data_IF_504513351086
#
_entry.id   IF_504513351086
#
_cell.length_a   1.000
_cell.length_b   1.000
_cell.length_c   1.000
_cell.angle_alpha   90.00
_cell.angle_beta   90.00
_cell.angle_gamma   90.00
#
_symmetry.space_group_name_H-M   'P 1'
#
loop_
_entity.id
_entity.type
_entity.pdbx_description
1 polymer ?
#
# COMPACT_ATOMS: atom_id res chain seq x y z
N UNK A 1 15.97 -40.02 -36.85
CA UNK A 1 15.56 -39.25 -38.04
C UNK A 1 14.50 -38.49 -37.47
N UNK A 2 14.36 -37.18 -37.07
CA UNK A 2 15.11 -35.81 -37.24
C UNK A 2 14.19 -34.94 -35.88
N UNK A 3 14.59 -34.84 -34.96
CA UNK A 3 14.95 -33.94 -34.35
C UNK A 3 14.88 -32.37 -34.71
N UNK A 4 14.58 -31.44 -33.62
CA UNK A 4 14.57 -29.95 -33.21
C UNK A 4 12.59 -29.19 -33.68
N UNK A 5 12.40 -28.11 -32.89
CA UNK A 5 12.95 -27.29 -32.32
C UNK A 5 12.25 -27.60 -30.85
N UNK A 6 13.09 -26.47 -29.92
CA UNK A 6 12.98 -26.25 -28.40
C UNK A 6 12.36 -25.21 -28.56
N UNK A 7 11.63 -24.78 -27.47
CA UNK A 7 11.34 -23.62 -26.72
C UNK A 7 11.01 -23.51 -25.93
N UNK A 8 12.18 -23.59 -24.36
CA UNK A 8 11.48 -23.59 -22.87
C UNK A 8 11.89 -22.00 -22.59
N UNK A 9 10.94 -21.55 -22.29
CA UNK A 9 11.05 -19.85 -21.74
C UNK A 9 9.87 -19.51 -20.56
N UNK A 10 9.90 -19.28 -19.59
CA UNK A 10 11.71 -18.90 -18.95
C UNK A 10 11.53 -19.09 -17.12
N UNK A 11 11.98 -19.61 -16.98
CA UNK A 11 12.86 -19.45 -14.88
C UNK A 11 12.99 -18.41 -14.73
N UNK A 12 12.19 -17.73 -14.15
CA UNK A 12 12.02 -16.99 -12.87
C UNK A 12 12.83 -16.97 -11.78
N UNK A 13 14.24 -16.72 -11.84
CA UNK A 13 14.99 -16.53 -10.46
C UNK A 13 14.29 -15.89 -9.65
N UNK A 14 14.23 -16.82 -8.00
CA UNK A 14 13.73 -16.89 -7.14
C UNK A 14 15.26 -16.91 -6.13
N UNK A 15 16.19 -16.69 -6.69
CA UNK A 15 17.50 -16.10 -5.45
C UNK A 15 17.04 -15.55 -4.27
N UNK A 16 16.81 -15.99 -2.82
CA UNK A 16 16.76 -15.35 -1.77
C UNK A 16 18.02 -14.54 -1.65
N UNK A 17 18.79 -13.79 -1.31
CA UNK A 17 19.67 -12.81 -0.60
C UNK A 17 20.02 -13.50 0.97
N UNK A 18 20.55 -14.94 0.42
CA UNK A 18 21.27 -15.17 2.32
C UNK A 18 22.24 -14.26 2.76
N UNK A 19 21.56 -13.01 3.50
CA UNK A 19 22.23 -12.43 4.37
C UNK A 19 22.54 -12.78 5.75
N UNK A 20 22.81 -13.07 6.78
CA UNK A 20 23.34 -13.82 7.54
C UNK A 20 23.31 -12.47 8.20
N UNK A 21 22.68 -12.75 9.52
CA UNK A 21 22.85 -11.55 10.61
C UNK A 21 24.17 -11.16 11.43
N UNK A 22 24.56 -10.09 11.05
CA UNK A 22 25.48 -9.36 12.49
C UNK A 22 24.65 -7.88 12.01
N UNK A 23 23.76 -7.34 13.11
CA UNK A 23 24.07 -5.88 13.69
C UNK A 23 25.67 -5.60 14.86
N UNK A 24 26.23 -5.00 14.10
CA UNK A 24 27.51 -4.59 14.51
C UNK A 24 27.81 -3.08 14.08
N UNK A 25 27.64 -2.54 15.59
CA UNK A 25 28.05 -0.97 15.69
C UNK A 25 28.98 -0.65 14.90
N UNK A 26 28.93 0.28 14.07
CA UNK A 26 30.27 1.39 13.79
C UNK A 26 29.90 2.62 13.41
N UNK A 27 30.21 3.45 14.59
CA UNK A 27 29.96 5.12 14.34
C UNK A 27 31.24 5.20 13.34
N UNK A 28 31.23 6.18 12.21
CA UNK A 28 32.08 7.26 11.55
C UNK A 28 31.09 8.37 11.47
N UNK A 29 31.48 9.48 12.14
CA UNK A 29 31.39 11.14 11.87
C UNK A 29 32.28 10.67 10.79
N UNK A 30 31.49 11.03 9.92
CA UNK A 30 32.87 12.01 8.92
C UNK A 30 32.11 13.45 8.14
N UNK A 31 32.29 14.28 8.68
CA UNK A 31 32.20 15.60 8.19
C UNK A 31 32.78 15.94 6.83
N UNK A 32 32.56 15.60 5.65
CA UNK A 32 32.59 15.75 4.57
C UNK A 32 31.45 16.92 3.96
N UNK A 33 31.68 18.25 3.99
CA UNK A 33 31.17 19.32 3.42
C UNK A 33 31.36 18.78 1.87
N UNK A 34 30.21 18.24 1.13
CA UNK A 34 29.65 18.49 -0.31
C UNK A 34 29.54 19.88 -0.64
N UNK A 35 30.24 20.13 -1.01
CA UNK A 35 30.55 21.94 -2.01
C UNK A 35 29.02 21.46 -2.94
N UNK A 36 28.35 22.02 -3.17
CA UNK A 36 26.37 22.20 -3.36
C UNK A 36 27.49 22.52 -4.64
N UNK A 37 27.49 22.08 -5.86
CA UNK A 37 27.38 22.01 -7.31
C UNK A 37 25.92 21.31 -7.43
N UNK A 38 25.46 22.78 -7.79
CA UNK A 38 23.80 22.81 -8.71
C UNK A 38 23.13 21.31 -9.03
N UNK A 39 22.13 20.93 -8.02
CA UNK A 39 21.20 19.69 -8.21
C UNK A 39 20.52 19.43 -9.39
N UNK A 40 21.09 18.94 -10.14
CA UNK A 40 20.22 19.12 -11.65
C UNK A 40 18.68 18.57 -11.11
N UNK A 41 17.73 19.51 -11.17
CA UNK A 41 16.22 19.00 -10.65
C UNK A 41 15.61 18.00 -11.33
N UNK A 42 15.95 16.60 -10.20
CA UNK A 42 15.64 15.39 -10.81
C UNK A 42 14.24 14.74 -11.07
N UNK A 43 13.11 16.06 -10.62
CA UNK A 43 11.69 15.83 -10.73
C UNK A 43 11.40 17.75 -11.36
N UNK A 44 11.60 17.73 -12.67
CA UNK A 44 11.72 19.15 -13.29
C UNK A 44 9.84 19.59 -12.81
N UNK A 45 8.84 18.26 -13.35
CA UNK A 45 7.92 18.73 -13.45
C UNK A 45 7.30 19.52 -12.04
N UNK A 46 7.80 18.92 -10.74
CA UNK A 46 7.43 19.66 -9.78
C UNK A 46 7.00 20.95 -9.59
N UNK A 47 8.29 21.78 -10.14
CA UNK A 47 8.11 23.15 -10.31
C UNK A 47 7.21 23.55 -10.83
N UNK A 48 6.25 22.92 -12.21
CA UNK A 48 5.60 23.26 -13.50
C UNK A 48 4.50 22.55 -12.21
N UNK A 49 4.10 21.70 -12.00
CA UNK A 49 2.96 21.30 -11.21
C UNK A 49 2.95 22.04 -9.87
N UNK A 50 3.15 22.61 -9.17
CA UNK A 50 3.13 23.55 -8.04
C UNK A 50 2.51 24.88 -8.61
N UNK A 51 3.14 25.24 -9.74
CA UNK A 51 2.22 26.29 -10.36
C UNK A 51 1.23 26.38 -10.46
N UNK A 52 0.40 25.07 -11.00
CA UNK A 52 -0.91 24.56 -11.28
C UNK A 52 -1.57 24.77 -10.24
N UNK A 53 -1.48 23.93 -8.67
CA UNK A 53 -1.35 23.91 -7.80
C UNK A 53 -1.84 24.83 -7.20
N UNK A 54 -1.05 25.76 -7.17
CA UNK A 54 -1.71 27.43 -6.82
C UNK A 54 -2.46 28.52 -7.44
N UNK A 55 -2.53 27.78 -8.27
CA UNK A 55 -3.32 28.59 -9.78
C UNK A 55 -4.48 27.98 -9.34
N UNK A 56 -4.79 26.36 -8.94
CA UNK A 56 -5.85 26.04 -8.78
C UNK A 56 -6.67 26.16 -7.64
N UNK A 57 -6.10 26.79 -6.25
CA UNK A 57 -6.61 27.13 -5.31
C UNK A 57 -7.81 28.24 -5.43
N UNK A 58 -8.86 27.87 -4.52
CA UNK A 58 -9.88 28.33 -4.21
C UNK A 58 -11.01 28.33 -5.70
N UNK A 59 -10.66 27.25 -6.65
CA UNK A 59 -11.49 26.66 -7.64
C UNK A 59 -12.55 25.86 -7.12
N UNK A 60 -13.51 25.23 -7.73
CA UNK A 60 -14.56 24.60 -7.16
C UNK A 60 -14.83 23.74 -7.97
N UNK A 61 -13.96 22.85 -8.93
CA UNK A 61 -14.19 21.97 -10.18
C UNK A 61 -14.16 20.92 -9.65
N UNK A 62 -14.89 19.95 -9.88
CA UNK A 62 -14.33 18.47 -9.66
C UNK A 62 -13.53 18.17 -10.92
N UNK A 63 -13.67 18.53 -12.05
CA UNK A 63 -12.61 18.32 -13.01
C UNK A 63 -11.95 18.74 -13.05
N UNK A 64 -11.43 19.49 -12.49
CA UNK A 64 -10.21 20.01 -12.75
C UNK A 64 -9.74 18.63 -11.59
N UNK A 65 -10.46 18.94 -10.21
CA UNK A 65 -9.47 18.12 -9.00
C UNK A 65 -9.20 16.65 -10.03
N UNK A 66 -10.34 16.19 -11.15
CA UNK A 66 -10.19 14.88 -11.40
C UNK A 66 -8.81 14.99 -12.48
N UNK A 67 -8.71 16.07 -12.86
CA UNK A 67 -7.50 15.95 -14.08
C UNK A 67 -5.95 16.32 -13.21
N UNK A 68 -6.15 17.30 -12.38
CA UNK A 68 -5.15 16.94 -11.31
C UNK A 68 -4.76 16.39 -10.56
N UNK A 69 -5.60 15.30 -10.10
CA UNK A 69 -5.13 13.87 -9.35
C UNK A 69 -4.18 12.89 -10.68
N UNK A 70 -5.04 12.94 -11.78
CA UNK A 70 -4.17 12.05 -12.89
C UNK A 70 -3.24 12.38 -13.29
N UNK A 71 -2.72 13.73 -13.43
CA UNK A 71 -1.82 14.04 -13.89
C UNK A 71 -0.33 14.10 -13.04
N UNK A 72 -1.05 14.69 -11.71
CA UNK A 72 -0.17 14.31 -10.52
C UNK A 72 0.26 12.49 -10.56
N UNK A 73 -0.87 11.51 -10.64
CA UNK A 73 -0.48 10.08 -10.58
C UNK A 73 0.37 9.84 -11.61
N UNK A 74 0.56 10.11 -12.98
CA UNK A 74 1.32 9.45 -14.13
C UNK A 74 2.56 10.10 -13.88
N UNK A 75 2.77 11.61 -13.38
CA UNK A 75 4.41 12.25 -13.12
C UNK A 75 4.95 11.27 -11.78
N UNK A 76 4.24 10.77 -10.91
CA UNK A 76 4.52 9.87 -9.61
C UNK A 76 4.84 8.83 -9.92
N UNK A 77 4.49 8.12 -10.71
CA UNK A 77 4.04 6.90 -11.29
C UNK A 77 5.87 6.72 -12.22
N UNK A 78 5.70 7.62 -13.47
CA UNK A 78 7.20 7.99 -14.20
C UNK A 78 8.55 8.31 -12.94
N UNK A 79 7.98 8.45 -12.29
CA UNK A 79 9.09 9.07 -11.71
C UNK A 79 9.77 7.96 -10.67
N UNK A 80 9.15 7.64 -10.09
CA UNK A 80 9.54 6.07 -9.66
C UNK A 80 10.20 4.71 -10.16
N UNK A 81 9.30 4.95 -11.26
CA UNK A 81 9.99 3.74 -12.24
C UNK A 81 11.41 4.60 -13.16
N UNK A 82 11.44 5.41 -13.70
CA UNK A 82 12.77 6.30 -13.60
C UNK A 82 14.17 6.53 -13.28
N UNK A 83 13.34 7.02 -11.64
CA UNK A 83 14.76 7.83 -10.85
C UNK A 83 14.95 7.65 -9.32
N UNK A 84 14.22 6.56 -8.91
CA UNK A 84 14.17 6.18 -7.70
C UNK A 84 15.14 5.51 -7.20
N UNK A 85 16.41 5.18 -7.40
CA UNK A 85 17.27 4.38 -6.74
C UNK A 85 18.04 5.13 -5.54
N UNK A 86 18.05 6.58 -5.80
CA UNK A 86 19.06 6.91 -4.74
C UNK A 86 17.66 7.40 -3.15
N UNK A 87 18.50 7.35 -1.96
CA UNK A 87 17.44 7.85 -0.67
C UNK A 87 17.13 9.16 -1.04
N UNK A 88 18.08 10.10 -1.32
CA UNK A 88 17.78 11.61 -1.43
C UNK A 88 16.56 11.75 -2.06
N UNK A 89 16.43 11.60 -3.20
CA UNK A 89 15.65 11.33 -4.04
C UNK A 89 14.35 11.14 -4.20
N UNK A 90 13.95 10.01 -3.15
CA UNK A 90 13.25 9.47 -2.50
C UNK A 90 12.70 10.54 -1.29
N UNK A 91 13.62 11.17 -0.67
CA UNK A 91 13.03 11.83 0.39
C UNK A 91 12.13 13.23 -0.27
N UNK A 92 12.85 13.99 -1.41
CA UNK A 92 12.57 14.89 -1.93
C UNK A 92 11.16 14.43 -2.41
N UNK A 93 10.68 13.40 -3.30
CA UNK A 93 9.60 13.60 -3.57
C UNK A 93 8.50 12.98 -2.87
N UNK A 94 9.00 12.34 -1.73
CA UNK A 94 7.99 12.07 -0.61
C UNK A 94 7.28 13.25 0.04
N UNK A 95 8.33 14.51 0.24
CA UNK A 95 7.86 15.33 1.13
C UNK A 95 6.61 16.63 -0.16
N UNK A 96 7.13 16.12 -1.28
CA UNK A 96 6.15 16.74 -2.76
C UNK A 96 4.92 16.39 -2.27
N UNK A 97 4.57 14.63 -2.22
CA UNK A 97 4.13 14.02 -2.29
C UNK A 97 3.15 14.11 -1.00
N UNK A 98 3.31 14.27 0.31
CA UNK A 98 2.78 14.63 1.52
C UNK A 98 2.28 16.04 1.04
N UNK A 99 2.61 17.19 0.88
CA UNK A 99 2.17 18.29 0.76
C UNK A 99 0.98 17.81 -0.39
N UNK A 100 1.07 17.66 -1.41
CA UNK A 100 0.24 17.49 -2.47
C UNK A 100 -1.25 16.74 -2.16
N UNK A 101 -1.12 15.31 -1.49
CA UNK A 101 -2.00 14.71 -0.41
C UNK A 101 -2.95 16.03 0.24
N UNK A 102 -2.12 16.75 1.26
CA UNK A 102 -3.03 17.52 2.09
C UNK A 102 -3.68 18.47 0.94
N UNK A 103 -3.02 18.84 -0.34
CA UNK A 103 -3.99 19.66 -0.83
C UNK A 103 -5.31 19.12 -1.27
N UNK A 104 -4.80 17.59 -2.11
CA UNK A 104 -6.12 17.52 -2.83
C UNK A 104 -7.13 16.61 -1.65
N UNK A 105 -6.43 16.68 -0.52
CA UNK A 105 -7.56 16.57 0.99
C UNK A 105 -8.64 17.76 1.01
N UNK A 106 -7.93 18.65 1.32
CA UNK A 106 -8.61 20.02 1.41
C UNK A 106 -9.55 20.14 -0.01
N UNK A 107 -8.49 20.77 -0.79
CA UNK A 107 -9.97 20.63 -2.14
C UNK A 107 -10.96 20.07 -2.18
N UNK A 108 -11.09 18.59 -1.97
CA UNK A 108 -11.83 17.68 -2.01
C UNK A 108 -12.76 18.05 -1.18
N UNK A 109 -12.54 18.75 0.27
CA UNK A 109 -13.56 19.03 1.23
C UNK A 109 -14.42 19.81 0.77
N UNK A 110 -13.52 21.20 0.11
CA UNK A 110 -14.10 22.35 -0.44
C UNK A 110 -15.64 22.32 -0.99
N UNK A 111 -15.17 21.02 -1.92
CA UNK A 111 -16.56 20.24 -3.50
C UNK A 111 -16.96 19.08 -2.86
N UNK A 112 -16.68 18.29 -1.92
CA UNK A 112 -17.40 17.12 -1.39
C UNK A 112 -19.24 17.16 -1.88
N UNK A 113 -19.36 17.68 -1.10
CA UNK A 113 -21.16 18.27 -1.24
C UNK A 113 -21.91 18.66 -2.46
N UNK A 114 -21.14 19.02 -3.26
CA UNK A 114 -21.66 19.14 -4.60
C UNK A 114 -21.33 17.67 -5.80
N UNK A 115 -20.77 16.95 -5.12
CA UNK A 115 -20.24 15.37 -6.14
C UNK A 115 -20.97 14.21 -5.28
N UNK A 116 -21.86 13.68 -6.55
CA UNK A 116 -22.43 12.57 -5.95
C UNK A 116 -21.57 11.38 -6.16
N UNK A 117 -20.89 10.97 -6.83
CA UNK A 117 -19.99 10.20 -6.63
C UNK A 117 -18.47 10.16 -6.49
N UNK A 118 -18.26 9.99 -4.62
CA UNK A 118 -16.72 10.16 -4.23
C UNK A 118 -15.58 9.08 -4.80
N UNK A 119 -16.24 7.95 -5.26
CA UNK A 119 -15.31 6.50 -5.29
C UNK A 119 -14.28 6.82 -6.28
N UNK A 120 -14.35 7.97 -8.00
CA UNK A 120 -13.42 8.15 -8.25
C UNK A 120 -12.35 9.09 -8.10
N UNK A 121 -12.67 9.78 -7.05
CA UNK A 121 -11.91 10.77 -6.43
C UNK A 121 -10.98 9.64 -5.27
N UNK A 122 -11.71 9.03 -4.47
CA UNK A 122 -11.20 7.80 -3.46
C UNK A 122 -9.78 7.03 -3.87
N UNK A 123 -10.20 6.21 -4.83
CA UNK A 123 -9.59 5.25 -6.06
C UNK A 123 -8.20 6.11 -6.27
N UNK A 124 -8.35 7.51 -7.00
CA UNK A 124 -7.26 8.22 -7.01
C UNK A 124 -6.28 8.10 -5.94
N UNK A 125 -6.75 8.47 -4.57
CA UNK A 125 -6.18 8.81 -3.60
C UNK A 125 -5.38 7.78 -2.82
N UNK A 126 -6.19 6.11 -3.11
CA UNK A 126 -5.79 5.02 -3.11
C UNK A 126 -4.53 4.57 -3.80
N UNK A 127 -4.14 5.07 -5.07
CA UNK A 127 -2.58 4.89 -5.44
C UNK A 127 -2.06 5.77 -4.83
N UNK A 128 -1.98 7.72 -4.86
CA UNK A 128 -1.02 8.03 -4.13
C UNK A 128 -0.65 7.79 -2.43
N UNK A 129 -2.08 7.10 -2.13
CA UNK A 129 -1.59 7.00 -0.77
C UNK A 129 -0.81 5.66 -0.57
N UNK A 130 -0.76 4.40 -1.32
CA UNK A 130 -0.08 3.41 -1.72
C UNK A 130 1.32 3.76 -1.76
N UNK A 131 1.72 4.64 -2.53
CA UNK A 131 3.17 5.04 -3.33
C UNK A 131 3.34 6.18 -2.47
N UNK A 132 2.51 6.50 -1.23
CA UNK A 132 3.45 7.39 -0.01
C UNK A 132 4.10 6.23 0.78
N UNK A 133 2.95 5.44 1.07
CA UNK A 133 3.16 4.38 2.26
C UNK A 133 4.73 3.55 1.73
N UNK A 134 4.68 3.27 0.26
CA UNK A 134 6.04 2.31 0.05
C UNK A 134 7.25 3.36 0.26
N UNK A 135 7.01 4.48 -0.20
CA UNK A 135 8.05 5.75 0.11
C UNK A 135 8.57 5.92 1.23
N UNK A 136 7.31 6.00 2.16
CA UNK A 136 7.45 5.94 3.80
C UNK A 136 8.49 5.13 4.32
N UNK A 137 7.95 3.80 4.05
CA UNK A 137 8.73 3.07 4.75
C UNK A 137 10.32 2.14 3.69
N UNK A 138 10.50 2.59 2.45
CA UNK A 138 11.67 2.71 2.02
C UNK A 138 12.58 3.85 2.64
N UNK A 139 12.32 4.73 2.89
CA UNK A 139 12.82 5.73 3.74
C UNK A 139 13.23 5.92 5.29
N UNK A 140 12.28 4.97 5.45
CA UNK A 140 12.35 4.42 7.14
C UNK A 140 13.87 3.73 7.65
N UNK A 141 14.13 4.30 8.14
CA UNK A 141 15.46 3.96 8.90
C UNK A 141 15.35 3.36 10.28
N UNK A 142 16.20 1.87 10.50
CA UNK A 142 15.30 0.95 11.74
C UNK A 142 15.37 1.50 12.95
N UNK A 143 16.34 3.18 13.04
CA UNK A 143 16.46 3.34 14.58
C UNK A 143 15.17 4.57 15.03
N UNK A 144 14.12 4.34 13.77
CA UNK A 144 12.99 5.47 13.98
C UNK A 144 12.02 4.19 14.64
N UNK A 145 11.13 5.33 15.16
CA UNK A 145 10.01 4.57 16.47
C UNK A 145 9.06 3.95 15.06
N UNK A 146 8.65 2.27 15.47
CA UNK A 146 7.83 2.04 14.08
C UNK A 146 6.53 2.53 14.49
N UNK A 147 6.19 2.64 16.15
CA UNK A 147 4.67 3.07 16.67
C UNK A 147 4.22 4.23 15.82
N UNK A 148 4.88 4.66 16.04
CA UNK A 148 4.93 6.47 15.72
C UNK A 148 4.52 6.51 13.91
N UNK A 149 5.44 5.63 13.15
CA UNK A 149 5.00 5.59 11.51
C UNK A 149 4.23 5.09 11.18
N UNK A 150 3.56 3.75 12.30
CA UNK A 150 2.08 3.03 11.96
C UNK A 150 1.15 4.21 12.15
N UNK A 151 1.09 4.84 13.41
CA UNK A 151 0.03 6.18 13.98
C UNK A 151 0.31 6.67 12.79
N UNK A 152 0.89 7.20 11.83
CA UNK A 152 0.94 8.36 11.45
C UNK A 152 0.57 7.90 9.76
N UNK A 153 0.78 6.75 9.67
CA UNK A 153 0.47 5.94 7.95
C UNK A 153 -1.60 5.36 8.33
N UNK A 154 -1.54 5.03 9.41
CA UNK A 154 -3.00 5.28 9.93
C UNK A 154 -3.58 6.40 9.93
N UNK A 155 -3.20 7.20 10.22
CA UNK A 155 -3.84 8.59 10.28
C UNK A 155 -4.31 8.98 9.27
N UNK A 156 -3.26 9.02 7.98
CA UNK A 156 -3.36 8.96 6.52
C UNK A 156 -4.13 7.98 6.00
N UNK A 157 -4.32 6.79 6.12
CA UNK A 157 -5.31 5.93 5.63
C UNK A 157 -6.50 6.66 5.69
N UNK A 158 -7.11 6.66 7.24
CA UNK A 158 -8.35 7.28 7.76
C UNK A 158 -8.95 8.51 7.12
N UNK A 159 -7.75 9.82 7.12
CA UNK A 159 -8.27 10.96 6.84
C UNK A 159 -8.49 11.29 5.57
N UNK A 160 -7.88 10.88 4.58
CA UNK A 160 -7.48 10.91 3.08
C UNK A 160 -8.69 10.15 2.18
N UNK A 161 -8.88 8.98 2.95
CA UNK A 161 -10.16 7.96 2.37
C UNK A 161 -11.23 8.20 3.25
N UNK A 162 -11.61 8.94 3.85
CA UNK A 162 -12.57 9.43 4.27
C UNK A 162 -13.45 8.40 5.20
N UNK A 163 -12.27 7.90 5.97
CA UNK A 163 -12.90 6.27 6.79
C UNK A 163 -13.19 5.04 6.07
N UNK A 164 -13.28 5.00 4.62
CA UNK A 164 -13.87 4.31 3.71
C UNK A 164 -13.05 3.04 3.90
N UNK A 165 -13.48 1.95 4.45
CA UNK A 165 -13.05 0.36 4.49
C UNK A 165 -12.38 -0.11 2.72
N UNK A 166 -13.64 0.00 2.01
CA UNK A 166 -13.31 -0.29 0.76
C UNK A 166 -11.63 0.25 -0.10
N UNK A 167 -11.61 1.21 0.07
CA UNK A 167 -10.81 2.27 -0.14
C UNK A 167 -8.78 1.69 0.40
N UNK A 168 -9.19 2.33 1.71
CA UNK A 168 -8.60 1.69 2.90
C UNK A 168 -7.45 0.16 2.48
N UNK A 169 -8.59 -0.92 2.31
CA UNK A 169 -8.34 -2.13 2.45
C UNK A 169 -7.37 -2.43 0.49
N UNK A 170 -8.09 -1.47 -0.61
CA UNK A 170 -7.46 -1.47 -1.69
C UNK A 170 -5.91 -0.88 -1.73
N UNK A 171 -5.09 -0.45 -0.87
CA UNK A 171 -4.21 0.50 -0.27
C UNK A 171 -3.49 -0.61 0.12
N UNK A 172 -4.36 -1.23 1.37
CA UNK A 172 -3.50 -2.45 1.42
C UNK A 172 -2.76 -3.34 0.92
N UNK A 173 -4.10 -3.57 -0.04
CA UNK A 173 -3.29 -4.77 -1.39
C UNK A 173 -2.52 -4.47 -2.06
N UNK A 174 -2.43 -3.38 -2.47
CA UNK A 174 -1.60 -2.81 -3.56
C UNK A 174 -0.38 -2.44 -2.99
N UNK A 175 -0.21 -2.65 -1.74
CA UNK A 175 1.24 -2.13 -1.34
C UNK A 175 2.53 -3.14 -2.00
N UNK A 176 3.43 -3.08 -2.07
CA UNK A 176 4.58 -3.76 -2.85
C UNK A 176 5.54 -4.16 -1.13
N UNK A 177 5.67 -3.28 -0.56
CA UNK A 177 6.86 -3.97 0.30
C UNK A 177 6.41 -4.51 2.16
N UNK A 178 5.31 -5.45 1.75
CA UNK A 178 4.83 -6.20 2.61
C UNK A 178 5.92 -6.83 3.28
N UNK A 179 6.72 -6.62 3.71
CA UNK A 179 7.83 -7.35 3.92
C UNK A 179 8.56 -7.71 5.98
N UNK A 180 9.20 -8.45 6.03
CA UNK A 180 9.59 -8.99 7.26
C UNK A 180 9.91 -7.95 7.90
N UNK A 181 10.84 -7.23 6.93
CA UNK A 181 11.52 -5.92 7.71
C UNK A 181 10.72 -4.98 7.96
N UNK A 182 9.21 -4.76 7.94
CA UNK A 182 8.32 -3.38 8.37
C UNK A 182 7.33 -4.18 9.03
N UNK A 183 7.55 -5.70 9.40
CA UNK A 183 6.24 -6.07 10.27
C UNK A 183 5.54 -5.79 11.35
N UNK A 184 6.69 -5.34 12.19
CA UNK A 184 5.90 -4.23 13.25
C UNK A 184 5.42 -3.36 12.74
N UNK A 185 5.47 -2.28 12.00
CA UNK A 185 4.48 -1.18 10.85
C UNK A 185 3.10 -1.95 10.49
N UNK A 186 3.21 -2.83 10.06
CA UNK A 186 1.89 -3.62 9.23
C UNK A 186 1.01 -4.46 10.27
N UNK A 187 1.45 -5.22 11.14
CA UNK A 187 1.15 -5.23 12.42
C UNK A 187 0.15 -4.57 12.75
N UNK A 188 0.53 -3.20 13.08
CA UNK A 188 -0.43 -2.36 13.71
C UNK A 188 -1.36 -2.32 12.86
N UNK A 189 -0.89 -1.65 11.53
CA UNK A 189 -1.41 -0.94 10.40
C UNK A 189 -3.02 -1.98 10.40
N UNK A 190 -2.49 -3.66 10.01
CA UNK A 190 -3.40 -4.55 9.83
C UNK A 190 -4.48 -5.16 10.91
N UNK A 191 -3.66 -4.98 12.24
CA UNK A 191 -4.68 -5.08 13.57
C UNK A 191 -5.56 -3.39 13.38
N UNK A 192 -4.94 -2.51 13.65
CA UNK A 192 -6.40 -1.29 13.28
C UNK A 192 -7.15 -1.57 12.39
N UNK A 193 -7.16 -1.60 11.51
CA UNK A 193 -7.59 -1.79 10.18
C UNK A 193 -8.82 -3.02 10.31
N UNK A 194 -8.59 -4.03 11.04
CA UNK A 194 -9.49 -5.04 10.92
C UNK A 194 -10.30 -4.94 12.58
N UNK A 195 -9.72 -4.26 13.58
CA UNK A 195 -10.56 -3.92 14.87
C UNK A 195 -11.31 -2.66 15.21
N UNK A 196 -11.11 -1.75 13.53
CA UNK A 196 -11.99 -0.81 13.39
C UNK A 196 -13.08 -1.35 12.56
N UNK A 197 -13.40 -2.66 11.76
CA UNK A 197 -14.05 -3.19 11.54
C UNK A 197 -15.28 -3.82 12.26
N UNK A 198 -16.47 -2.95 12.62
CA UNK A 198 -17.77 -3.04 13.38
C UNK A 198 -18.96 -3.91 12.38
N UNK A 199 -18.58 -5.00 11.47
CA UNK A 199 -19.96 -5.41 11.01
C UNK A 199 -20.03 -7.35 11.28
N UNK A 200 -21.00 -7.84 11.78
CA UNK A 200 -21.45 -8.79 11.98
C UNK A 200 -21.40 -9.86 10.53
N UNK A 201 -20.74 -10.96 10.40
CA UNK A 201 -20.42 -11.66 9.26
C UNK A 201 -21.40 -11.64 8.46
N UNK A 202 -23.04 -11.34 9.05
CA UNK A 202 -24.34 -11.54 7.98
C UNK A 202 -24.18 -10.43 6.94
N UNK A 203 -23.41 -9.24 6.85
CA UNK A 203 -23.57 -8.53 5.98
C UNK A 203 -22.29 -8.42 4.65
N UNK A 204 -21.58 -9.76 4.82
CA UNK A 204 -20.23 -9.35 3.79
C UNK A 204 -20.30 -9.95 2.41
N UNK A 205 -20.67 -9.04 1.47
CA UNK A 205 -20.21 -9.42 0.04
C UNK A 205 -19.47 -10.08 -0.24
N UNK A 206 -20.08 -10.95 -1.14
CA UNK A 206 -18.86 -12.26 -1.77
C UNK A 206 -17.75 -11.27 -2.07
N UNK A 207 -17.28 -9.58 -2.85
CA UNK A 207 -16.10 -8.92 -3.01
C UNK A 207 -15.50 -8.73 -1.93
N UNK A 208 -16.36 -8.69 -0.68
CA UNK A 208 -15.77 -7.67 0.49
C UNK A 208 -14.95 -9.18 1.34
N UNK A 209 -15.54 -10.52 1.25
CA UNK A 209 -14.83 -11.38 2.19
C UNK A 209 -13.50 -11.87 1.29
N UNK A 210 -13.67 -12.19 -0.01
CA UNK A 210 -12.82 -12.20 -0.45
C UNK A 210 -11.40 -11.37 -0.40
N UNK A 211 -11.63 -9.57 -0.58
CA UNK A 211 -10.76 -8.81 -0.19
C UNK A 211 -10.22 -8.73 1.30
N UNK A 212 -10.99 -8.94 2.16
CA UNK A 212 -10.40 -9.38 3.64
C UNK A 212 -9.60 -10.58 3.69
N UNK A 213 -9.98 -11.68 2.88
CA UNK A 213 -9.39 -12.88 3.20
C UNK A 213 -7.93 -12.50 2.40
N UNK A 214 -8.11 -12.07 1.21
CA UNK A 214 -6.66 -11.94 0.93
C UNK A 214 -5.46 -11.07 1.24
N UNK A 215 -5.81 -9.90 2.27
CA UNK A 215 -5.01 -9.13 3.00
C UNK A 215 -4.45 -9.77 4.33
N UNK A 216 -5.97 -10.56 4.97
CA UNK A 216 -5.22 -11.41 5.75
C UNK A 216 -4.27 -12.39 5.83
N UNK A 217 -4.71 -12.97 4.53
CA UNK A 217 -3.18 -13.90 3.63
C UNK A 217 -1.70 -12.96 3.98
N UNK A 218 -1.86 -11.50 2.98
CA UNK A 218 -1.02 -11.08 2.93
C UNK A 218 -0.10 -10.39 4.26
N UNK A 219 -0.85 -10.29 5.18
CA UNK A 219 -0.16 -10.10 6.55
C UNK A 219 0.13 -11.43 7.47
N UNK A 220 -0.50 -12.56 6.85
CA UNK A 220 0.23 -13.85 7.77
C UNK A 220 1.69 -14.21 7.12
N UNK A 221 1.88 -13.77 5.64
CA UNK A 221 3.32 -14.03 5.16
C UNK A 221 4.58 -13.06 5.80
N UNK A 222 3.76 -12.06 6.57
CA UNK A 222 5.35 -11.02 7.05
C UNK A 222 5.38 -12.07 8.46
N UNK A 223 4.82 -13.08 9.10
CA UNK A 223 4.84 -13.84 10.32
C UNK A 223 5.77 -14.76 10.37
N UNK A 224 6.57 -15.29 11.40
CA UNK A 224 8.04 -15.85 10.95
C UNK A 224 7.60 -17.37 11.55
N UNK A 225 7.09 -17.54 12.89
CA UNK A 225 6.54 -18.60 13.41
C UNK A 225 5.43 -19.66 12.75
N UNK A 226 5.09 -20.42 12.97
CA UNK A 226 4.20 -21.23 12.85
C UNK A 226 2.67 -21.28 13.58
N UNK A 227 3.59 -20.76 15.48
CA UNK A 227 2.47 -20.34 16.26
C UNK A 227 1.90 -19.20 15.70
N UNK A 228 2.24 -17.78 15.00
CA UNK A 228 1.99 -16.52 15.28
C UNK A 228 0.66 -17.18 13.58
N UNK A 229 1.58 -18.06 13.09
CA UNK A 229 0.62 -17.98 11.84
C UNK A 229 -0.59 -19.13 11.88
N UNK A 230 -0.35 -19.43 13.27
CA UNK A 230 -1.56 -20.23 13.67
C UNK A 230 -2.97 -19.07 14.02
N UNK A 231 -2.16 -17.96 14.72
CA UNK A 231 -2.51 -17.50 15.68
C UNK A 231 -3.79 -16.69 14.71
N UNK A 232 -3.08 -15.79 13.78
CA UNK A 232 -3.37 -16.06 12.76
C UNK A 232 -4.86 -16.33 11.77
N UNK A 233 -4.38 -17.36 11.99
CA UNK A 233 -5.52 -18.25 11.32
C UNK A 233 -7.09 -18.10 12.02
N UNK A 234 -6.98 -18.47 12.87
CA UNK A 234 -7.80 -18.17 14.44
C UNK A 234 -8.30 -16.44 14.19
N UNK A 235 -7.59 -15.81 14.08
CA UNK A 235 -8.25 -14.24 14.13
C UNK A 235 -9.24 -14.21 12.56
N UNK A 236 -8.81 -14.82 11.61
CA UNK A 236 -8.93 -15.06 10.21
C UNK A 236 -10.22 -15.40 10.28
N UNK A 237 -10.47 -16.59 10.88
CA UNK A 237 -11.39 -17.36 11.44
C UNK A 237 -12.43 -16.52 11.83
N UNK A 238 -12.21 -15.99 13.29
CA UNK A 238 -13.32 -14.73 14.03
C UNK A 238 -13.63 -13.62 13.21
N UNK A 239 -13.17 -12.84 11.81
CA UNK A 239 -12.83 -11.85 11.30
C UNK A 239 -14.43 -11.85 10.13
N UNK A 240 -14.10 -13.29 9.45
CA UNK A 240 -14.30 -13.83 8.44
C UNK A 240 -15.74 -14.61 8.36
N UNK A 241 -15.49 -15.42 9.72
CA UNK A 241 -16.57 -16.74 10.26
C UNK A 241 -16.29 -17.83 9.43
N UNK A 242 -16.79 -19.15 10.20
CA UNK A 242 -16.34 -20.43 9.71
C UNK A 242 -16.90 -20.54 8.24
N UNK A 243 -17.41 -19.74 7.56
CA UNK A 243 -18.62 -20.04 6.35
C UNK A 243 -17.97 -19.55 5.03
N UNK A 244 -17.72 -20.34 4.02
CA UNK A 244 -17.52 -18.92 3.15
C UNK A 244 -19.07 -18.16 2.64
N UNK A 245 -19.45 -17.32 1.65
CA UNK A 245 -20.01 -17.10 1.71
C UNK A 245 -20.73 -17.24 0.41
N UNK A 246 -22.05 -17.45 0.06
CA UNK A 246 -22.46 -17.81 -1.57
C UNK A 246 -22.19 -17.17 -2.46
N UNK A 247 -20.93 -17.74 -3.33
CA UNK A 247 -20.20 -16.25 -4.48
C UNK A 247 -20.98 -17.45 -5.36
N UNK A 248 -20.16 -15.42 -6.78
CA UNK A 248 -20.31 -15.88 -8.31
C UNK A 248 -19.17 -17.00 -8.20
N UNK A 249 -19.21 -17.59 -9.53
CA UNK A 249 -18.76 -19.19 -9.81
C UNK A 249 -17.15 -18.70 -10.33
N UNK A 250 -17.28 -17.19 -10.57
CA UNK A 250 -15.54 -16.57 -10.95
C UNK A 250 -14.82 -16.66 -9.66
N UNK A 251 -15.54 -15.86 -8.58
CA UNK A 251 -13.99 -15.68 -7.12
C UNK A 251 -14.03 -17.35 -6.57
N UNK A 252 -15.09 -17.96 -6.84
CA UNK A 252 -14.59 -19.57 -6.45
C UNK A 252 -13.00 -20.18 -6.98
N UNK A 253 -12.50 -19.85 -7.97
CA UNK A 253 -11.49 -19.71 -9.06
C UNK A 253 -10.59 -19.51 -7.87
N UNK A 254 -10.55 -18.34 -7.15
CA UNK A 254 -10.05 -17.28 -6.77
C UNK A 254 -9.04 -18.32 -4.98
N UNK A 255 -10.46 -18.62 -4.56
CA UNK A 255 -10.47 -19.63 -3.23
C UNK A 255 -9.76 -20.32 -3.23
N UNK A 256 -8.76 -20.81 -2.13
CA UNK A 256 -8.21 -22.34 -2.26
C UNK A 256 -9.45 -23.55 -1.94
N UNK A 257 -9.22 -24.13 -2.61
CA UNK A 257 -10.00 -25.35 -2.54
C UNK A 257 -10.21 -25.93 -1.20
N UNK A 258 -10.93 -26.15 -0.23
CA UNK A 258 -10.70 -27.49 0.38
C UNK A 258 -10.00 -28.74 0.39
N UNK A 259 -8.84 -28.44 1.03
CA UNK A 259 -8.21 -30.39 0.63
C UNK A 259 -8.84 -31.42 0.37
N UNK A 260 -9.17 -32.30 -0.56
CA UNK A 260 -10.05 -33.00 -0.98
C UNK A 260 -9.73 -34.24 0.34
N UNK A 261 -10.09 -34.77 1.32
CA UNK A 261 -9.58 -35.81 2.38
C UNK A 261 -10.37 -34.85 4.21
N UNK A 262 -10.91 -33.68 4.02
CA UNK A 262 -11.59 -33.33 4.78
C UNK A 262 -12.97 -33.18 4.71
N UNK A 263 -13.63 -34.47 4.61
CA UNK A 263 -15.34 -34.51 4.27
C UNK A 263 -15.70 -34.13 6.03
N UNK A 264 -16.39 -34.01 6.67
CA UNK A 264 -17.28 -33.60 7.88
C UNK A 264 -17.18 -34.67 8.98
N UNK A 265 -16.29 -33.85 9.64
CA UNK A 265 -16.47 -34.85 10.96
C UNK A 265 -17.93 -33.78 11.57
N UNK A 266 -19.16 -34.05 11.63
CA UNK A 266 -20.31 -33.16 11.31
C UNK A 266 -20.25 -32.62 13.59
N UNK A 267 -20.91 -31.52 13.36
CA UNK A 267 -21.62 -31.53 14.33
C UNK A 267 -23.58 -30.82 13.06
#
# INVERSE_FOLDING_TARGET
MDEKDEINLIRIHNSPINMSKKCENQEHEDNSFIDVKSSENIFPWINKFNKIMSSSVGHRSYQLLKHLLSLYTQHVLTSINTYCEKTLDMIKLKNHLSSTLIFFHLYWNDIKEHVNDCNLYLNQMSVLLGIYIDIELKTFKCTMDSSKVASKLLSALWIYLSNSEKHIFRVLLKLKFVTKKYAKIYDLIFMKSFTSFKKGVESLTDIDYVRYLLVLKMWKKTKETVEEKKQMNKMALTILGPCIPKMRNELLNIIPKVPTGLEDETI
#
